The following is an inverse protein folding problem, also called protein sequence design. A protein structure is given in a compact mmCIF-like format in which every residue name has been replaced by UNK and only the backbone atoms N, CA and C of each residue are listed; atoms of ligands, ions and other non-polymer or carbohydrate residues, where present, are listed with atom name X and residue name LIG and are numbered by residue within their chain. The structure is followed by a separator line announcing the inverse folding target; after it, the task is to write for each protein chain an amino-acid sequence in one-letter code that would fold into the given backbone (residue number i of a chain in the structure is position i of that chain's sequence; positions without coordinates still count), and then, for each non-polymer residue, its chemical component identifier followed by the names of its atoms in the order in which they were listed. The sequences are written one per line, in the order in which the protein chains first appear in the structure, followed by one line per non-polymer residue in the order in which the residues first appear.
data_IF_536339389676
#
_entry.id   IF_536339389676
#
_cell.length_a   1.000
_cell.length_b   1.000
_cell.length_c   1.000
_cell.angle_alpha   90.00
_cell.angle_beta   90.00
_cell.angle_gamma   90.00
#
_symmetry.space_group_name_H-M   'P 1'
#
loop_
_entity.id
_entity.type
_entity.pdbx_description
1 polymer ?
#
# COMPACT_ATOMS: atom_id res chain seq x y z
N UNK A 1 14.54 3.74 -3.91
CA UNK A 1 13.39 4.67 -3.14
C UNK A 1 14.57 5.21 -2.21
N UNK A 2 15.13 6.75 -2.34
CA UNK A 2 15.92 7.38 -1.63
C UNK A 2 14.97 8.61 -1.20
N UNK A 3 15.69 8.39 0.58
CA UNK A 3 14.48 9.25 1.16
C UNK A 3 15.75 10.43 2.11
N UNK A 4 15.63 12.01 1.47
CA UNK A 4 16.34 12.64 1.98
C UNK A 4 15.93 13.83 2.96
N UNK A 5 16.20 12.95 3.98
CA UNK A 5 15.76 13.78 5.75
C UNK A 5 16.24 15.35 5.61
N UNK A 6 15.01 15.86 6.22
CA UNK A 6 14.72 17.08 6.94
C UNK A 6 14.66 17.01 8.29
N UNK A 7 15.25 17.81 9.17
CA UNK A 7 15.17 18.61 10.52
C UNK A 7 14.01 18.96 10.81
N UNK A 8 13.09 18.95 11.97
CA UNK A 8 12.90 20.25 12.43
C UNK A 8 11.40 20.01 13.78
N UNK A 9 11.40 20.51 14.70
CA UNK A 9 10.87 20.81 15.59
C UNK A 9 10.11 19.07 16.70
N UNK A 10 9.81 19.92 18.07
CA UNK A 10 9.03 18.40 18.85
C UNK A 10 7.88 18.68 18.57
N UNK A 11 7.60 17.79 17.17
CA UNK A 11 6.67 17.53 16.34
C UNK A 11 5.93 16.46 17.59
N UNK A 12 4.95 16.85 18.00
CA UNK A 12 3.88 16.05 18.58
C UNK A 12 2.57 15.74 17.64
N UNK A 13 3.77 14.99 16.27
CA UNK A 13 2.89 14.28 15.15
C UNK A 13 2.34 13.22 15.38
N UNK A 14 1.11 12.70 15.17
CA UNK A 14 0.15 11.70 15.08
C UNK A 14 1.10 10.53 14.17
N UNK A 15 1.88 10.85 13.47
CA UNK A 15 3.26 10.02 12.87
C UNK A 15 4.13 9.47 13.70
N UNK A 16 4.46 10.03 14.62
CA UNK A 16 5.68 9.76 15.63
C UNK A 16 4.77 8.59 16.55
N UNK A 17 3.79 8.86 17.04
CA UNK A 17 3.05 8.28 17.78
C UNK A 17 2.60 7.02 16.59
N UNK A 18 1.92 6.78 15.74
CA UNK A 18 2.53 5.81 14.88
C UNK A 18 2.92 4.69 14.99
N UNK A 19 4.21 5.68 14.14
CA UNK A 19 5.31 4.82 14.06
C UNK A 19 6.30 4.55 15.41
N UNK A 20 6.23 4.73 16.41
CA UNK A 20 6.51 4.61 17.89
C UNK A 20 5.92 3.14 18.76
N UNK A 21 4.68 2.79 17.92
CA UNK A 21 3.97 1.84 18.33
C UNK A 21 4.82 0.63 18.50
N UNK A 22 4.82 -0.47 19.46
CA UNK A 22 5.08 -1.46 19.60
C UNK A 22 4.10 -3.08 18.95
N UNK A 23 3.46 -2.23 17.65
CA UNK A 23 2.60 -3.29 16.95
C UNK A 23 3.29 -3.69 15.90
N UNK A 24 2.78 -4.71 14.85
CA UNK A 24 3.51 -5.06 14.04
C UNK A 24 3.45 -3.87 12.81
N UNK A 25 4.06 -3.84 11.96
CA UNK A 25 4.08 -3.11 10.56
C UNK A 25 3.01 -2.55 9.93
N UNK A 26 2.65 -3.78 9.77
CA UNK A 26 0.92 -4.10 8.89
C UNK A 26 0.12 -3.39 9.56
N UNK A 27 -0.01 -3.04 11.08
CA UNK A 27 -1.53 -2.51 12.15
C UNK A 27 -0.84 -1.19 11.94
N UNK A 28 0.77 -0.89 11.76
CA UNK A 28 1.03 0.83 11.97
C UNK A 28 0.81 1.23 10.50
N UNK A 29 1.05 0.72 9.32
CA UNK A 29 0.25 1.16 7.97
C UNK A 29 -0.91 1.26 7.74
N UNK A 30 -1.95 0.52 8.01
CA UNK A 30 -3.07 0.23 8.60
C UNK A 30 -3.58 1.77 9.25
N UNK A 31 -3.08 2.25 10.08
CA UNK A 31 -3.75 3.36 11.02
C UNK A 31 -3.12 4.61 10.44
N UNK A 32 -1.78 4.27 9.79
CA UNK A 32 -1.38 5.86 8.58
C UNK A 32 -2.29 5.67 7.12
N UNK A 33 -2.93 4.93 6.82
CA UNK A 33 -3.77 4.75 5.80
C UNK A 33 -5.17 5.21 6.39
N UNK A 34 -5.26 5.32 7.40
CA UNK A 34 -6.76 5.11 8.01
C UNK A 34 -6.98 7.09 8.35
N UNK A 35 -5.76 7.24 9.09
CA UNK A 35 -5.39 9.13 9.16
C UNK A 35 -5.63 9.69 7.59
N UNK A 36 -5.07 9.12 6.78
CA UNK A 36 -5.39 9.51 5.75
C UNK A 36 -6.94 9.61 4.43
N UNK A 37 -7.81 8.76 4.95
CA UNK A 37 -8.72 8.24 4.59
C UNK A 37 -8.39 7.33 3.63
N UNK A 38 -7.28 6.52 3.53
CA UNK A 38 -7.35 6.04 2.03
C UNK A 38 -7.31 4.18 2.58
N UNK A 39 -7.76 4.29 3.33
CA UNK A 39 -8.66 2.55 3.28
C UNK A 39 -10.19 2.24 2.88
N UNK A 40 -10.19 1.20 2.00
CA UNK A 40 -11.62 1.04 1.24
C UNK A 40 -12.68 1.10 2.07
N UNK A 41 -13.19 2.54 2.89
CA UNK A 41 -14.52 1.97 3.15
C UNK A 41 -15.74 2.76 2.16
N UNK A 42 -16.90 2.36 2.16
CA UNK A 42 -18.08 2.37 1.25
C UNK A 42 -17.58 3.84 0.22
N UNK A 43 -17.80 5.03 1.66
CA UNK A 43 -17.50 6.44 1.23
C UNK A 43 -16.52 6.41 0.59
N UNK A 44 -15.56 5.48 0.41
CA UNK A 44 -14.24 6.11 -0.12
C UNK A 44 -14.34 5.45 -1.89
N UNK A 45 -14.68 4.54 -2.06
CA UNK A 45 -15.45 3.56 -2.85
C UNK A 45 -16.11 4.47 -3.53
N UNK A 46 -17.16 5.12 -2.81
CA UNK A 46 -18.07 5.69 -3.74
C UNK A 46 -17.38 7.16 -4.12
N UNK A 47 -16.86 7.59 -3.60
CA UNK A 47 -15.76 8.97 -4.52
C UNK A 47 -14.93 8.31 -5.28
N UNK A 48 -14.45 7.12 -5.38
CA UNK A 48 -13.62 6.47 -6.52
C UNK A 48 -14.76 6.00 -7.47
N UNK A 49 -15.96 6.16 -7.46
CA UNK A 49 -17.01 5.48 -8.63
C UNK A 49 -17.21 3.79 -8.60
N UNK A 50 -16.33 3.42 -7.71
CA UNK A 50 -16.11 2.19 -7.47
C UNK A 50 -17.41 1.55 -7.19
N UNK A 51 -18.03 1.88 -6.03
CA UNK A 51 -19.54 1.53 -5.69
C UNK A 51 -20.91 2.68 -5.86
N UNK A 52 -21.75 2.55 -6.28
CA UNK A 52 -22.90 3.47 -6.04
C UNK A 52 -23.54 4.05 -4.78
N UNK A 53 -23.64 2.97 -3.43
CA UNK A 53 -23.75 3.29 -2.43
C UNK A 53 -23.22 3.73 -0.94
N UNK A 54 -22.88 4.55 -0.23
CA UNK A 54 -22.25 4.86 0.74
C UNK A 54 -22.58 3.61 1.89
N UNK A 55 -23.72 3.57 2.01
CA UNK A 55 -24.73 2.86 3.66
C UNK A 55 -23.94 1.88 3.75
N UNK A 56 -23.69 1.84 5.38
CA UNK A 56 -22.92 1.21 6.02
C UNK A 56 -23.79 -0.02 6.07
N UNK A 57 -23.40 -1.54 5.89
CA UNK A 57 -24.35 -2.79 5.75
C UNK A 57 -24.20 -3.55 7.56
N UNK A 58 -23.71 -3.19 8.08
CA UNK A 58 -24.17 -3.63 9.60
C UNK A 58 -25.24 -2.17 9.80
N UNK A 59 -25.01 -1.53 10.15
CA UNK A 59 -26.19 -0.32 10.60
C UNK A 59 -27.26 -0.03 9.79
N UNK A 60 -27.02 -0.24 8.24
CA UNK A 60 -27.64 0.21 7.10
C UNK A 60 -28.87 1.62 7.70
N UNK A 61 -28.27 2.20 8.54
CA UNK A 61 -28.50 4.06 8.87
C UNK A 61 -27.52 5.10 8.19
N UNK A 62 -26.30 5.38 8.76
CA UNK A 62 -25.39 5.94 7.96
C UNK A 62 -24.18 5.84 6.91
N UNK A 63 -23.77 6.47 6.66
CA UNK A 63 -22.29 6.33 5.50
C UNK A 63 -21.50 5.77 5.90
N UNK A 64 -20.48 4.85 5.59
CA UNK A 64 -19.53 4.41 5.84
C UNK A 64 -18.23 4.62 5.92
N UNK A 65 -18.23 5.71 6.75
CA UNK A 65 -16.98 6.61 6.89
C UNK A 65 -15.48 5.85 7.31
N UNK A 66 -14.56 6.20 7.43
CA UNK A 66 -13.22 5.55 8.21
C UNK A 66 -13.55 5.47 9.85
N UNK A 67 -14.21 6.43 10.19
CA UNK A 67 -14.27 6.85 11.75
C UNK A 67 -15.62 5.80 11.93
N UNK A 68 -16.83 5.55 11.27
CA UNK A 68 -17.84 4.94 11.26
C UNK A 68 -17.53 3.04 11.28
N UNK A 69 -16.25 2.87 10.17
CA UNK A 69 -16.25 1.83 9.95
C UNK A 69 -15.35 1.76 11.29
N UNK A 70 -14.77 1.69 12.00
CA UNK A 70 -13.51 1.48 12.81
C UNK A 70 -13.90 1.82 14.00
N UNK A 71 -14.76 3.28 14.53
CA UNK A 71 -15.05 3.74 16.07
C UNK A 71 -16.50 3.75 16.21
N UNK A 72 -17.45 3.95 15.30
CA UNK A 72 -18.61 4.44 15.84
C UNK A 72 -19.56 3.48 16.23
N UNK A 73 -20.42 4.00 17.29
CA UNK A 73 -21.14 2.60 18.67
C UNK A 73 -22.86 3.19 17.34
N UNK A 74 -22.66 4.17 16.79
CA UNK A 74 -24.24 3.95 15.73
C UNK A 74 -24.47 2.45 14.68
N UNK A 75 -23.14 1.99 15.02
CA UNK A 75 -23.08 0.40 13.75
C UNK A 75 -23.43 -0.36 15.28
N UNK A 76 -24.61 -1.01 15.24
CA UNK A 76 -25.47 -2.21 16.47
C UNK A 76 -24.47 -3.24 16.74
N UNK A 77 -23.82 -3.80 16.22
CA UNK A 77 -22.44 -4.86 16.37
C UNK A 77 -21.38 -4.13 16.75
N UNK A 78 -20.83 -2.96 16.91
CA UNK A 78 -19.70 -2.22 17.33
C UNK A 78 -19.81 -2.41 18.97
N UNK A 79 -20.99 -1.92 18.91
CA UNK A 79 -21.57 -1.51 20.46
C UNK A 79 -21.02 -2.48 21.67
N UNK A 80 -21.22 -3.62 21.13
CA UNK A 80 -21.49 -4.88 22.05
C UNK A 80 -19.93 -5.06 22.18
N UNK A 81 -18.85 -4.92 21.55
CA UNK A 81 -17.09 -5.26 21.55
C UNK A 81 -16.68 -3.74 22.13
N UNK A 82 -16.68 -2.50 21.96
CA UNK A 82 -16.31 -1.42 22.48
C UNK A 82 -16.76 -1.79 24.00
N UNK A 83 -17.79 -2.08 24.81
CA UNK A 83 -18.74 -1.91 25.63
C UNK A 83 -18.19 -3.24 26.59
N UNK A 84 -17.37 -4.15 25.99
CA UNK A 84 -16.47 -5.10 26.79
C UNK A 84 -15.15 -4.77 26.76
N UNK A 85 -14.63 -3.37 26.52
CA UNK A 85 -13.47 -2.92 26.69
C UNK A 85 -14.07 -1.00 27.68
N UNK A 86 -13.23 -0.88 28.97
CA UNK A 86 -13.60 -0.36 29.65
C UNK A 86 -12.75 0.95 29.76
N UNK A 87 -11.72 0.58 29.53
CA UNK A 87 -10.36 1.81 29.15
C UNK A 87 -11.08 2.72 28.13
N UNK A 88 -11.99 2.71 27.27
CA UNK A 88 -12.83 3.46 26.65
C UNK A 88 -14.20 3.84 26.39
N UNK A 89 -14.57 3.58 27.51
CA UNK A 89 -16.46 4.49 28.04
C UNK A 89 -16.36 5.84 28.00
N UNK A 90 -14.86 6.65 27.61
CA UNK A 90 -15.68 7.80 27.54
C UNK A 90 -15.87 7.89 25.41
N UNK A 91 -15.63 7.09 25.23
CA UNK A 91 -16.64 6.92 23.96
C UNK A 91 -17.96 7.28 23.98
N UNK A 92 -18.63 7.24 25.25
CA UNK A 92 -20.00 8.04 24.94
C UNK A 92 -20.17 8.93 25.50
N UNK A 93 -19.01 9.78 25.72
CA UNK A 93 -19.32 11.51 25.80
C UNK A 93 -18.67 12.08 25.65
N UNK A 94 -17.75 11.56 24.28
CA UNK A 94 -16.68 12.58 22.95
C UNK A 94 -17.05 11.73 21.63
N UNK A 95 -17.22 12.59 21.08
CA UNK A 95 -17.17 12.37 19.37
C UNK A 95 -15.74 12.93 19.05
N UNK A 96 -15.36 12.22 17.56
CA UNK A 96 -13.89 12.44 16.97
C UNK A 96 -14.74 12.86 15.59
N UNK A 97 -13.49 13.73 15.21
CA UNK A 97 -13.63 14.33 13.44
C UNK A 97 -13.02 13.16 12.99
N UNK A 98 -12.31 12.61 13.36
CA UNK A 98 -11.02 11.97 12.41
C UNK A 98 -10.58 10.95 13.11
N UNK A 99 -9.80 9.54 12.46
CA UNK A 99 -8.80 8.91 13.35
C UNK A 99 -7.58 9.61 13.95
N UNK A 100 -7.21 10.82 13.14
CA UNK A 100 -6.35 11.50 13.69
C UNK A 100 -6.24 12.07 15.21
N UNK A 101 -7.56 12.89 15.22
CA UNK A 101 -7.58 13.44 16.32
C UNK A 101 -7.60 11.80 17.47
N UNK A 102 -8.50 11.08 17.14
CA UNK A 102 -8.86 10.03 17.79
C UNK A 102 -7.37 9.26 18.67
N UNK A 103 -6.54 8.89 17.60
CA UNK A 103 -5.14 8.43 18.11
C UNK A 103 -4.43 9.85 19.05
N UNK A 104 -4.55 10.65 19.01
CA UNK A 104 -3.71 11.99 19.35
C UNK A 104 -4.54 12.05 20.45
N UNK A 105 -5.93 11.79 20.56
CA UNK A 105 -6.22 12.17 22.46
C UNK A 105 -6.23 10.44 23.16
N UNK A 106 -6.07 9.88 22.14
CA UNK A 106 -5.72 8.09 23.17
C UNK A 106 -4.08 8.41 23.48
N UNK A 107 -3.05 8.99 22.98
CA UNK A 107 -2.09 9.07 23.54
C UNK A 107 -1.26 9.90 24.66
N UNK A 108 -2.30 11.29 24.34
CA UNK A 108 -2.25 12.53 25.42
C UNK A 108 -3.23 12.26 26.79
N UNK A 109 -3.83 11.47 26.87
CA UNK A 109 -4.63 10.69 27.97
C UNK A 109 -3.87 9.77 28.32
N UNK A 110 -2.41 9.13 28.09
CA UNK A 110 -1.84 7.90 28.56
C UNK A 110 -3.14 7.04 28.42
N UNK A 111 -3.35 6.25 27.27
CA UNK A 111 -4.32 5.53 27.37
C UNK A 111 -3.35 4.46 26.57
N UNK A 112 -3.93 2.73 26.13
CA UNK A 112 -3.15 2.17 25.99
C UNK A 112 -3.14 2.27 24.32
N UNK A 113 -2.30 3.37 23.29
CA UNK A 113 -2.64 2.81 22.03
C UNK A 113 -2.22 1.95 21.26
N UNK A 114 -1.18 0.83 21.73
CA UNK A 114 -0.90 -0.41 20.80
C UNK A 114 -2.65 -1.32 20.86
N UNK A 115 -2.88 -0.91 22.13
CA UNK A 115 -4.18 -2.16 22.61
C UNK A 115 -5.22 -1.20 21.60
N UNK A 116 -5.81 -0.33 21.39
CA UNK A 116 -6.06 0.76 20.38
C UNK A 116 -6.06 0.10 19.32
N UNK A 117 -4.65 0.21 18.19
CA UNK A 117 -4.58 -0.43 17.16
C UNK A 117 -4.80 -1.45 16.93
N UNK A 118 -4.54 -1.90 17.71
CA UNK A 118 -4.97 -3.89 17.71
C UNK A 118 -6.37 -4.05 17.35
N UNK A 119 -6.82 -3.80 18.18
CA UNK A 119 -8.69 -3.22 18.16
C UNK A 119 -8.98 -2.76 16.89
N UNK A 120 -8.46 -2.15 16.55
CA UNK A 120 -9.35 -1.10 15.10
C UNK A 120 -8.55 -2.22 14.06
N UNK A 121 -7.49 -2.79 14.05
CA UNK A 121 -6.98 -3.95 13.22
C UNK A 121 -7.85 -4.74 13.10
N UNK A 122 -8.26 -5.42 14.13
CA UNK A 122 -9.12 -6.81 14.39
C UNK A 122 -10.60 -6.44 14.22
N UNK A 123 -11.02 -4.84 14.49
CA UNK A 123 -12.25 -4.59 13.58
C UNK A 123 -12.21 -5.21 12.24
N UNK A 124 -11.22 -4.04 11.37
CA UNK A 124 -11.04 -3.91 10.00
C UNK A 124 -10.77 -5.26 9.34
N UNK A 125 -9.86 -6.20 10.30
CA UNK A 125 -9.26 -7.57 9.79
C UNK A 125 -10.71 -7.98 9.42
N UNK A 126 -11.66 -8.39 10.71
CA UNK A 126 -13.44 -9.22 10.44
C UNK A 126 -13.57 -8.49 9.39
N UNK A 127 -14.10 -7.16 8.99
CA UNK A 127 -14.78 -6.94 8.44
C UNK A 127 -14.53 -6.92 6.73
N UNK A 128 -13.38 -6.94 6.80
CA UNK A 128 -13.12 -7.83 5.12
C UNK A 128 -12.83 -9.40 5.57
N UNK A 129 -13.10 -9.98 6.54
CA UNK A 129 -13.03 -11.68 6.46
C UNK A 129 -14.60 -11.92 6.21
N UNK A 130 -15.20 -11.13 6.45
CA UNK A 130 -16.76 -11.91 6.83
C UNK A 130 -17.23 -11.42 5.00
N UNK A 131 -17.02 -11.83 4.36
CA UNK A 131 -17.39 -12.08 3.13
C UNK A 131 -18.32 -11.00 2.47
N UNK A 132 -18.03 -9.69 2.77
CA UNK A 132 -19.34 -8.54 1.98
C UNK A 132 -18.28 -7.82 0.71
N UNK A 133 -17.08 -8.13 0.68
CA UNK A 133 -16.07 -7.63 0.40
C UNK A 133 -15.20 -8.38 -0.62
N UNK A 134 -15.05 -9.74 -0.84
CA UNK A 134 -14.38 -10.35 -1.02
C UNK A 134 -14.56 -10.61 -2.29
N UNK A 135 -15.55 -9.77 -3.29
CA UNK A 135 -15.38 -10.26 -4.38
C UNK A 135 -15.31 -8.95 -5.57
N UNK A 136 -15.75 -7.61 -5.01
CA UNK A 136 -15.43 -6.61 -5.13
C UNK A 136 -13.61 -5.94 -4.63
N UNK A 137 -12.97 -6.47 -4.25
CA UNK A 137 -11.98 -6.48 -3.98
C UNK A 137 -10.58 -7.49 -3.93
N UNK A 138 -11.04 -8.87 -5.02
CA UNK A 138 -10.38 -9.80 -5.44
C UNK A 138 -9.32 -9.11 -6.62
N UNK A 139 -9.99 -8.25 -6.97
CA UNK A 139 -8.92 -6.94 -8.19
C UNK A 139 -8.20 -5.93 -7.83
N UNK A 140 -8.40 -5.96 -6.06
CA UNK A 140 -7.82 -5.10 -5.40
C UNK A 140 -7.42 -5.82 -3.98
N UNK A 141 -6.42 -7.09 -4.89
CA UNK A 141 -5.97 -7.20 -3.34
C UNK A 141 -4.88 -6.94 -2.85
N UNK A 142 -4.89 -6.56 -1.49
CA UNK A 142 -4.16 -5.66 -0.60
C UNK A 142 -2.82 -5.77 -0.96
N UNK A 143 -2.66 -4.20 -1.37
CA UNK A 143 -0.89 -3.66 -1.84
C UNK A 143 0.05 -4.43 -0.88
N UNK A 144 0.17 -5.35 -1.22
CA UNK A 144 1.11 -6.17 0.38
C UNK A 144 2.46 -5.31 -0.33
N UNK A 145 3.03 -4.53 0.67
CA UNK A 145 4.54 -3.99 0.36
C UNK A 145 5.46 -5.14 0.63
N UNK A 146 5.13 -6.50 0.82
CA UNK A 146 6.22 -7.39 0.72
C UNK A 146 6.59 -7.79 -0.44
N UNK A 147 7.88 -7.68 -1.10
CA UNK A 147 8.13 -8.12 -2.16
C UNK A 147 8.37 -9.74 -2.07
N UNK A 148 8.05 -10.53 -3.55
CA UNK A 148 8.65 -11.67 -3.72
C UNK A 148 9.91 -11.26 -4.02
N UNK A 149 10.50 -12.39 -3.42
CA UNK A 149 12.01 -12.39 -3.05
C UNK A 149 12.42 -14.01 -3.86
N UNK A 150 12.93 -14.08 -5.08
CA UNK A 150 13.61 -15.17 -5.65
C UNK A 150 15.11 -14.63 -5.83
N UNK A 151 15.76 -15.79 -5.45
CA UNK A 151 17.68 -15.76 -5.30
C UNK A 151 17.46 -16.64 -6.50
N UNK A 152 18.46 -16.32 -7.55
CA UNK A 152 19.00 -17.01 -8.46
C UNK A 152 21.01 -17.28 -8.00
N UNK A 153 20.77 -18.16 -8.70
CA UNK A 153 22.76 -18.40 -9.09
C UNK A 153 23.32 -18.11 -10.39
N UNK A 154 24.12 -16.71 -9.93
CA UNK A 154 24.58 -16.62 -11.19
C UNK A 154 25.44 -17.67 -11.91
N UNK A 155 25.09 -18.01 -13.31
CA UNK A 155 25.67 -19.11 -14.10
C UNK A 155 26.70 -18.51 -15.05
N UNK A 156 27.59 -19.21 -15.79
CA UNK A 156 28.57 -18.13 -16.72
C UNK A 156 28.06 -18.25 -17.97
N UNK A 157 26.67 -18.52 -18.37
CA UNK A 157 25.93 -18.44 -19.74
C UNK A 157 25.33 -17.40 -19.30
N UNK A 158 24.96 -16.39 -18.36
CA UNK A 158 24.43 -15.15 -17.25
C UNK A 158 25.14 -14.02 -17.88
N UNK A 159 24.49 -13.45 -19.04
CA UNK A 159 25.52 -12.47 -20.12
C UNK A 159 25.21 -10.90 -19.60
N UNK A 160 23.49 -10.67 -19.31
CA UNK A 160 23.09 -9.23 -18.65
C UNK A 160 21.54 -9.60 -17.81
N UNK A 161 21.84 -8.43 -16.91
CA UNK A 161 19.65 -8.33 -16.11
C UNK A 161 19.33 -7.24 -17.40
N UNK A 162 17.97 -7.15 -17.65
CA UNK A 162 17.36 -6.31 -17.98
C UNK A 162 15.73 -6.07 -16.51
N UNK A 163 16.12 -4.71 -16.16
CA UNK A 163 15.12 -4.66 -15.38
C UNK A 163 14.38 -3.09 -15.83
N UNK A 164 13.42 -2.96 -15.44
CA UNK A 164 12.63 -2.23 -16.25
C UNK A 164 11.00 -1.89 -15.49
N UNK A 165 10.21 -0.85 -15.86
CA UNK A 165 9.11 -0.62 -14.70
C UNK A 165 7.32 -0.89 -15.55
N UNK A 166 6.84 -1.23 -14.95
CA UNK A 166 5.61 -1.90 -15.99
C UNK A 166 5.05 -0.58 -17.17
N UNK A 167 5.52 0.19 -16.72
CA UNK A 167 5.26 1.15 -18.62
C UNK A 167 6.28 0.49 -19.71
N UNK A 168 6.93 -0.95 -19.12
CA UNK A 168 7.85 -1.47 -20.50
C UNK A 168 6.75 -3.05 -20.61
N UNK A 169 6.04 -3.28 -19.67
CA UNK A 169 5.23 -4.31 -20.02
C UNK A 169 4.01 -4.11 -19.45
N UNK A 170 3.50 -3.18 -20.12
CA UNK A 170 1.92 -3.44 -19.68
C UNK A 170 1.34 -3.46 -20.85
N UNK A 171 0.01 -3.85 -20.44
CA UNK A 171 -1.00 -4.08 -21.82
C UNK A 171 -1.99 -2.82 -22.51
N UNK A 172 -1.48 -2.57 -23.55
CA UNK A 172 -2.46 -2.24 -24.34
C UNK A 172 -2.22 -3.16 -25.65
N UNK A 173 -3.46 -3.15 -26.42
CA UNK A 173 -3.91 -3.99 -27.33
C UNK A 173 -2.74 -4.07 -29.19
N UNK A 174 -1.65 -3.29 -29.07
CA UNK A 174 -0.50 -3.08 -29.90
C UNK A 174 0.57 -2.61 -29.43
N UNK A 175 1.01 -2.95 -28.10
CA UNK A 175 2.20 -2.16 -27.69
C UNK A 175 3.14 -3.23 -26.56
N UNK A 176 3.06 -4.37 -27.39
CA UNK A 176 3.56 -5.62 -26.19
C UNK A 176 5.39 -5.73 -26.83
N UNK A 177 5.89 -5.54 -26.05
CA UNK A 177 7.60 -6.16 -26.36
C UNK A 177 7.85 -7.00 -25.70
N UNK A 178 7.59 -8.10 -26.55
CA UNK A 178 8.51 -9.42 -25.86
C UNK A 178 9.87 -9.54 -25.34
N UNK A 179 9.80 -10.68 -24.28
CA UNK A 179 11.05 -11.13 -23.29
C UNK A 179 12.49 -10.73 -24.29
N UNK A 180 12.02 -11.74 -25.18
CA UNK A 180 13.13 -12.45 -26.46
C UNK A 180 13.28 -10.95 -27.40
N UNK A 181 12.17 -9.73 -27.67
CA UNK A 181 12.84 -8.71 -28.14
C UNK A 181 13.53 -7.57 -27.52
N UNK A 182 13.19 -7.39 -26.30
CA UNK A 182 14.72 -6.82 -25.46
C UNK A 182 15.52 -7.49 -25.04
N UNK A 183 15.51 -8.54 -25.32
CA UNK A 183 17.19 -9.25 -25.52
C UNK A 183 18.09 -9.27 -26.53
N UNK A 184 17.13 -9.19 -27.65
CA UNK A 184 17.75 -9.43 -29.04
C UNK A 184 17.90 -7.60 -28.99
N UNK A 185 17.56 -6.56 -29.22
CA UNK A 185 18.45 -5.41 -29.17
C UNK A 185 19.21 -5.30 -27.94
N UNK A 186 19.13 -5.84 -27.04
CA UNK A 186 20.61 -5.75 -26.22
C UNK A 186 21.95 -6.67 -26.53
N UNK A 187 21.82 -7.34 -27.16
CA UNK A 187 22.51 -8.49 -28.21
C UNK A 187 22.99 -8.03 -29.28
N UNK A 188 22.62 -7.21 -29.82
CA UNK A 188 22.69 -6.38 -31.51
C UNK A 188 23.75 -5.64 -31.05
N UNK A 189 24.19 -4.71 -29.26
CA UNK A 189 24.26 -3.70 -28.78
C UNK A 189 25.41 -3.73 -28.53
N UNK A 190 26.74 -3.88 -28.59
CA UNK A 190 27.74 -3.63 -27.76
C UNK A 190 28.35 -2.64 -26.62
N UNK A 191 27.37 -1.47 -26.48
CA UNK A 191 27.05 -0.52 -25.61
C UNK A 191 26.03 -0.51 -24.67
N UNK A 192 26.31 -0.76 -23.54
CA UNK A 192 24.57 -0.84 -22.66
C UNK A 192 23.43 0.31 -22.48
N UNK A 193 24.57 1.43 -23.01
CA UNK A 193 23.77 2.61 -22.40
C UNK A 193 22.80 2.88 -24.22
N UNK A 194 23.55 2.67 -24.91
CA UNK A 194 23.15 2.57 -26.43
C UNK A 194 21.86 1.91 -26.56
N UNK A 195 21.96 0.79 -25.87
CA UNK A 195 20.89 -0.31 -25.86
C UNK A 195 19.76 -0.20 -24.66
N UNK A 196 20.16 0.57 -23.58
CA UNK A 196 19.14 1.42 -22.93
C UNK A 196 17.95 2.37 -23.60
N UNK A 197 18.78 3.65 -24.29
CA UNK A 197 18.34 4.22 -25.13
C UNK A 197 17.52 3.70 -26.03
N UNK A 198 17.90 2.78 -26.94
CA UNK A 198 16.64 2.05 -28.19
C UNK A 198 15.57 1.58 -27.70
N UNK A 199 16.11 0.95 -26.02
CA UNK A 199 14.69 0.47 -25.67
C UNK A 199 13.32 1.48 -25.22
N UNK A 200 14.48 2.52 -24.73
CA UNK A 200 13.06 3.54 -24.31
C UNK A 200 12.80 4.64 -25.58
N UNK A 201 13.39 4.25 -26.86
CA UNK A 201 13.21 5.15 -28.10
C UNK A 201 12.17 4.10 -28.53
N UNK A 202 12.11 3.07 -28.81
CA UNK A 202 11.36 1.76 -28.98
C UNK A 202 9.76 1.88 -28.34
N UNK A 203 10.08 2.09 -26.98
CA UNK A 203 8.57 2.15 -25.91
C UNK A 203 8.22 3.63 -26.08
N UNK A 204 8.17 4.51 -26.13
CA UNK A 204 8.26 5.96 -26.52
C UNK A 204 7.47 5.95 -27.85
N UNK A 205 8.17 5.68 -29.42
CA UNK A 205 7.46 5.22 -30.56
C UNK A 205 6.25 4.49 -30.48
N UNK A 206 6.17 3.40 -30.05
CA UNK A 206 5.02 2.85 -29.31
C UNK A 206 3.56 3.25 -28.81
N UNK A 207 3.71 4.54 -28.38
CA UNK A 207 3.13 5.36 -27.59
C UNK A 207 2.67 5.08 -26.28
N UNK A 208 3.37 4.50 -25.38
CA UNK A 208 3.41 4.79 -24.13
C UNK A 208 3.77 6.12 -23.64
N UNK A 209 2.52 6.50 -22.40
CA UNK A 209 2.36 7.57 -22.01
C UNK A 209 2.58 7.73 -20.08
N UNK A 210 3.11 6.19 -20.03
CA UNK A 210 4.11 6.35 -18.47
C UNK A 210 5.49 6.28 -18.33
N UNK A 211 5.83 6.71 -17.38
CA UNK A 211 6.90 7.05 -17.20
C UNK A 211 7.90 5.92 -16.72
N UNK A 212 8.72 5.55 -18.26
CA UNK A 212 9.68 4.49 -18.74
C UNK A 212 11.18 4.61 -17.66
N UNK A 213 11.36 3.26 -17.13
CA UNK A 213 12.82 3.58 -16.71
C UNK A 213 13.22 2.12 -16.90
N UNK A 214 14.45 1.92 -17.59
CA UNK A 214 15.10 0.63 -18.07
C UNK A 214 16.51 0.71 -17.21
N UNK A 215 16.91 -0.66 -16.48
CA UNK A 215 18.16 -0.85 -16.59
C UNK A 215 18.86 -1.85 -16.74
N UNK A 216 20.09 -1.87 -17.92
CA UNK A 216 20.44 -3.48 -18.03
C UNK A 216 22.17 -3.24 -17.56
N UNK A 217 22.00 -4.48 -16.72
CA UNK A 217 23.14 -4.45 -15.99
C UNK A 217 24.24 -5.42 -16.61
N UNK A 218 25.89 -5.31 -16.91
CA UNK A 218 26.25 -6.71 -17.33
C UNK A 218 26.63 -7.04 -15.82
N UNK A 219 26.28 -8.68 -16.26
CA UNK A 219 26.80 -9.77 -15.21
C UNK A 219 27.90 -10.33 -15.14
N UNK A 220 28.46 -10.54 -16.62
CA UNK A 220 30.08 -11.30 -16.97
C UNK A 220 30.63 -10.38 -15.85
N UNK A 221 31.04 -8.87 -15.26
CA UNK A 221 31.49 -8.18 -14.63
C UNK A 221 31.38 -8.69 -12.86
N UNK A 222 30.43 -9.45 -12.96
CA UNK A 222 30.16 -10.03 -11.45
C UNK A 222 30.63 -11.52 -11.64
N UNK A 223 30.06 -12.39 -12.14
CA UNK A 223 31.14 -13.64 -12.64
C UNK A 223 32.36 -13.90 -12.46
N UNK A 224 33.17 -12.77 -12.93
CA UNK A 224 34.55 -12.83 -12.76
C UNK A 224 35.60 -13.07 -10.97
N UNK A 225 34.40 -12.66 -10.38
CA UNK A 225 35.23 -12.56 -8.87
C UNK A 225 34.81 -14.11 -8.76
N UNK A 226 35.23 -15.47 -8.77
CA UNK A 226 35.30 -16.74 -8.43
C UNK A 226 37.27 -17.21 -8.41
N UNK A 227 37.76 -16.09 -8.18
CA UNK A 227 39.41 -16.78 -7.26
C UNK A 227 39.73 -16.50 -6.10
#
# INVERSE_FOLDING_TARGET
MVFVGASAQPDNSVWKIIWGLSVQSKVRNFLWRSCHNAIPVKQNLRQRHILTEDICELCKLETESVLHALWVWGCSQLSQVWGSVPSFSFRQTRTFSSIKEFLTYTNEEQKNPEFLASIMWTLWHRRFSTGQFRCLYTGLATIVSKPEIKRLHLTSDCQFLIMASDGLWGIRYYTYVNDQEAVDVVLRDKNLLMSCKKLVDMFSSRGSMDDITVMVIDLLNFVATGC
#
